data_IF_724009207183
#
_entry.id   IF_724009207183
#
_cell.length_a   1.000
_cell.length_b   1.000
_cell.length_c   1.000
_cell.angle_alpha   90.00
_cell.angle_beta   90.00
_cell.angle_gamma   90.00
#
_symmetry.space_group_name_H-M   'P 1'
#
loop_
_entity.id
_entity.type
_entity.pdbx_description
1 polymer ?
#
# COMPACT_ATOMS: atom_id res chain seq x y z
N UNK A 1 -29.12 8.74 6.09
CA UNK A 1 -27.99 8.75 7.15
C UNK A 1 -27.26 9.96 7.17
N UNK A 2 -28.02 11.17 6.72
CA UNK A 2 -27.61 12.28 7.78
C UNK A 2 -26.68 13.16 7.05
N UNK A 3 -25.04 12.28 7.26
CA UNK A 3 -23.87 13.05 6.48
C UNK A 3 -24.27 13.54 5.31
N UNK A 4 -23.91 15.20 5.25
CA UNK A 4 -23.53 15.76 3.75
C UNK A 4 -22.19 14.97 3.42
N UNK A 5 -22.84 14.15 2.04
CA UNK A 5 -21.43 13.93 1.41
C UNK A 5 -21.71 13.90 -0.16
N UNK A 6 -20.77 14.85 -0.79
CA UNK A 6 -21.35 15.40 -2.10
C UNK A 6 -19.99 16.06 -3.12
N UNK A 7 -19.85 14.75 -3.73
CA UNK A 7 -18.74 15.42 -4.59
C UNK A 7 -19.20 15.28 -6.12
N UNK A 8 -18.27 16.00 -6.90
CA UNK A 8 -18.84 16.40 -8.56
C UNK A 8 -18.18 15.06 -9.68
N UNK A 9 -17.40 14.54 -9.09
CA UNK A 9 -16.68 13.60 -9.59
C UNK A 9 -15.45 12.67 -8.98
N UNK A 10 -14.93 11.59 -9.13
CA UNK A 10 -14.16 10.47 -8.70
C UNK A 10 -12.81 11.11 -8.63
N UNK A 11 -12.32 12.08 -9.06
CA UNK A 11 -11.12 13.13 -9.03
C UNK A 11 -11.20 13.84 -7.68
N UNK A 12 -12.76 14.36 -7.51
CA UNK A 12 -12.39 14.79 -6.03
C UNK A 12 -12.09 13.98 -4.73
N UNK A 13 -12.57 13.14 -4.93
CA UNK A 13 -13.23 11.93 -3.79
C UNK A 13 -11.27 11.76 -3.74
N UNK A 14 -10.48 11.61 -4.87
CA UNK A 14 -8.88 10.54 -4.84
C UNK A 14 -8.18 11.57 -4.25
N UNK A 15 -8.78 13.09 -4.53
CA UNK A 15 -7.53 14.14 -3.89
C UNK A 15 -7.83 14.21 -2.47
N UNK A 16 -9.06 14.14 -1.79
CA UNK A 16 -9.11 13.85 -0.33
C UNK A 16 -8.50 12.43 0.26
N UNK A 17 -8.43 11.95 -0.36
CA UNK A 17 -7.70 10.15 -0.16
C UNK A 17 -6.33 10.38 0.10
N UNK A 18 -5.99 11.04 -1.45
CA UNK A 18 -4.06 11.15 -1.19
C UNK A 18 -3.72 12.40 -0.11
N UNK A 19 -4.64 13.31 0.82
CA UNK A 19 -4.45 14.22 1.22
C UNK A 19 -4.71 13.54 2.97
N UNK A 20 -5.19 12.62 3.17
CA UNK A 20 -5.14 11.58 3.82
C UNK A 20 -3.75 10.77 4.01
N UNK A 21 -3.66 10.43 2.90
CA UNK A 21 -2.82 9.29 3.17
C UNK A 21 -1.51 10.00 2.11
N UNK A 22 -0.51 10.04 2.96
CA UNK A 22 0.88 10.46 2.91
C UNK A 22 1.75 9.52 1.50
N UNK A 23 1.07 7.96 1.53
CA UNK A 23 1.79 7.32 0.84
C UNK A 23 1.32 7.17 -0.71
N UNK A 24 0.50 8.07 -0.41
CA UNK A 24 -0.70 8.10 -1.99
C UNK A 24 -0.77 9.16 -2.56
N UNK A 25 -0.05 10.61 -2.19
CA UNK A 25 0.45 11.89 -2.37
C UNK A 25 0.39 12.35 -3.71
N UNK A 26 1.64 11.49 -4.21
CA UNK A 26 1.95 11.42 -5.48
C UNK A 26 1.48 11.03 -6.49
N UNK A 27 0.59 10.27 -6.16
CA UNK A 27 0.19 9.05 -7.25
C UNK A 27 -1.57 9.98 -7.97
N UNK A 28 -1.38 11.35 -8.76
CA UNK A 28 -2.47 11.88 -9.64
C UNK A 28 -2.76 11.56 -10.79
N UNK A 29 -4.04 11.45 -11.30
CA UNK A 29 -4.86 11.53 -12.24
C UNK A 29 -3.50 11.63 -13.35
N UNK A 30 -3.39 12.61 -13.21
CA UNK A 30 -1.98 12.86 -13.94
C UNK A 30 -1.31 12.30 -14.92
N UNK A 31 -0.37 11.96 -13.82
CA UNK A 31 0.73 10.90 -13.34
C UNK A 31 0.15 9.70 -13.94
N UNK A 32 -1.24 9.52 -13.74
CA UNK A 32 -1.86 8.02 -13.80
C UNK A 32 -1.67 7.76 -15.39
N UNK A 33 -2.16 8.85 -16.14
CA UNK A 33 -2.72 8.99 -17.13
C UNK A 33 -1.20 9.45 -18.47
N UNK A 34 0.05 9.95 -17.94
CA UNK A 34 1.19 9.64 -18.37
C UNK A 34 2.05 8.07 -18.03
N UNK A 35 1.82 7.59 -17.28
CA UNK A 35 2.72 6.28 -16.81
C UNK A 35 2.22 5.15 -17.09
N UNK A 36 0.58 5.32 -17.19
CA UNK A 36 -0.43 3.94 -17.50
C UNK A 36 -0.41 3.42 -16.21
N UNK A 37 0.27 3.23 -15.35
CA UNK A 37 0.57 2.48 -13.87
C UNK A 37 1.25 3.42 -12.92
N UNK A 38 0.84 3.31 -11.32
CA UNK A 38 1.69 4.07 -10.30
C UNK A 38 1.28 3.17 -9.44
N UNK A 39 2.91 2.30 -8.80
CA UNK A 39 3.21 1.52 -7.71
C UNK A 39 3.05 1.60 -6.94
N UNK A 40 2.16 2.12 -5.61
CA UNK A 40 2.30 2.87 -4.11
C UNK A 40 3.56 1.55 -3.51
N UNK A 41 4.24 2.29 -2.55
CA UNK A 41 3.79 4.11 -2.07
C UNK A 41 4.52 4.92 -3.19
N UNK A 42 4.25 6.34 -3.37
CA UNK A 42 4.35 7.33 -4.30
C UNK A 42 3.83 8.69 -3.26
N UNK A 43 4.84 9.12 -2.22
CA UNK A 43 4.60 10.11 -1.31
C UNK A 43 5.07 11.50 -2.07
N UNK A 44 5.86 11.43 -2.92
CA UNK A 44 5.87 12.94 -3.51
C UNK A 44 5.32 13.00 -5.54
N UNK A 45 5.22 14.14 -5.83
CA UNK A 45 4.98 14.92 -7.11
C UNK A 45 5.21 14.09 -8.16
N UNK A 46 6.84 13.78 -7.83
CA UNK A 46 8.04 13.80 -8.65
C UNK A 46 8.48 12.08 -8.58
N UNK A 47 7.86 11.58 -7.37
CA UNK A 47 8.38 9.93 -7.19
C UNK A 47 7.63 9.23 -8.36
N UNK A 48 8.70 8.64 -9.12
CA UNK A 48 8.09 7.32 -10.24
C UNK A 48 7.15 6.36 -9.82
N UNK A 49 6.92 6.13 -8.32
CA UNK A 49 6.00 5.21 -7.62
C UNK A 49 7.08 3.84 -7.16
N UNK A 50 7.11 3.19 -6.12
CA UNK A 50 7.71 2.15 -5.78
C UNK A 50 7.70 0.26 -6.39
N UNK A 51 8.20 -0.03 -7.24
CA UNK A 51 8.07 -1.15 -7.60
C UNK A 51 8.32 -2.27 -7.10
N UNK A 52 9.29 -2.28 -6.15
CA UNK A 52 9.70 -3.27 -5.35
C UNK A 52 9.72 -2.98 -3.55
N UNK A 53 9.09 -3.74 -2.81
CA UNK A 53 9.83 -2.56 -1.16
C UNK A 53 10.47 -3.53 -0.75
N UNK A 54 11.75 -3.05 0.04
CA UNK A 54 12.40 -3.41 0.82
C UNK A 54 13.59 -3.78 0.49
N UNK A 55 14.14 -2.60 -0.67
CA UNK A 55 15.26 -2.39 -1.45
C UNK A 55 16.50 -2.74 -0.52
N UNK A 56 16.08 -1.38 0.43
CA UNK A 56 17.72 -1.10 1.65
C UNK A 56 17.44 -2.56 2.65
N UNK A 57 17.31 -3.21 2.50
CA UNK A 57 17.06 -4.58 3.28
C UNK A 57 16.21 -4.24 4.44
N UNK A 58 15.63 -3.68 4.36
CA UNK A 58 14.84 -3.12 5.87
C UNK A 58 12.93 -3.19 5.95
N UNK A 59 12.98 -4.23 6.62
CA UNK A 59 11.13 -4.87 6.61
C UNK A 59 10.44 -3.61 7.50
N UNK A 60 9.06 -3.35 7.14
CA UNK A 60 8.37 -2.65 7.86
C UNK A 60 8.13 -3.51 9.37
N UNK A 61 8.29 -4.35 9.68
CA UNK A 61 8.57 -5.00 10.97
C UNK A 61 9.58 -4.05 12.31
N UNK A 62 9.43 -4.34 13.69
CA UNK A 62 9.11 -2.81 14.28
C UNK A 62 10.90 -3.28 14.49
N UNK A 63 11.31 -4.74 14.31
CA UNK A 63 12.98 -5.23 14.20
C UNK A 63 13.32 -4.22 13.13
N UNK A 64 12.91 -4.39 11.97
CA UNK A 64 13.72 -4.25 10.51
C UNK A 64 13.89 -5.27 9.76
N UNK A 65 13.37 -6.83 10.09
CA UNK A 65 13.88 -7.73 10.17
C UNK A 65 12.55 -8.61 9.59
N UNK A 66 12.49 -9.77 8.34
CA UNK A 66 11.96 -10.97 8.40
C UNK A 66 11.92 -11.87 9.73
N UNK A 67 10.31 -12.00 9.57
CA UNK A 67 10.14 -12.95 10.90
C UNK A 67 9.50 -14.06 9.96
N UNK A 68 10.63 -15.25 10.10
CA UNK A 68 10.70 -16.40 9.76
C UNK A 68 9.44 -17.34 10.74
N UNK A 69 8.15 -17.89 10.14
CA UNK A 69 7.47 -18.94 10.82
C UNK A 69 7.62 -20.60 10.37
N UNK A 70 7.85 -21.29 10.81
CA UNK A 70 7.65 -22.43 10.90
C UNK A 70 6.97 -23.23 11.61
N UNK A 71 5.72 -24.37 10.96
CA UNK A 71 4.53 -24.54 11.43
C UNK A 71 5.01 -26.02 11.70
N UNK A 72 5.27 -26.77 13.25
CA UNK A 72 5.40 -28.57 13.18
C UNK A 72 4.11 -29.52 13.21
N UNK A 73 4.27 -30.27 11.74
CA UNK A 73 3.42 -31.36 11.59
C UNK A 73 2.91 -32.26 13.22
N UNK A 74 1.94 -32.23 13.51
CA UNK A 74 1.56 -32.88 14.55
C UNK A 74 1.59 -34.56 13.92
N UNK A 75 2.44 -35.88 14.30
CA UNK A 75 2.51 -36.64 13.76
C UNK A 75 1.00 -37.39 14.62
N UNK A 76 -0.09 -37.58 13.76
CA UNK A 76 -1.11 -38.52 14.46
C UNK A 76 -0.25 -39.81 15.30
N UNK A 77 -0.88 -39.93 16.43
CA UNK A 77 -0.36 -41.54 16.85
C UNK A 77 -1.58 -42.11 16.83
N UNK A 78 -1.48 -43.43 15.56
CA UNK A 78 -2.52 -44.37 15.57
C UNK A 78 -2.22 -44.90 16.24
N UNK A 79 -3.29 -45.04 17.56
CA UNK A 79 -3.34 -45.70 18.70
C UNK A 79 -3.82 -47.37 17.44
N UNK A 80 -2.93 -47.78 18.13
CA UNK A 80 -3.02 -49.57 17.43
C UNK A 80 -3.81 -50.21 18.29
#
# INVERSE_FOLDING_TARGET
MGYPMSYTDNEEIWHEVRALCPLFFGATYEKLAGLAHIQWPCPELDHPGTPYLYSDNRFTTPSGKGQLFCYRMARSRRVA
#
